data_IF_422486946525
#
_entry.id   IF_422486946525
#
_cell.length_a   1.000
_cell.length_b   1.000
_cell.length_c   1.000
_cell.angle_alpha   90.00
_cell.angle_beta   90.00
_cell.angle_gamma   90.00
#
_symmetry.space_group_name_H-M   'P 1'
#
loop_
_entity.id
_entity.type
_entity.pdbx_description
1 polymer ?
#
# COMPACT_ATOMS: atom_id res chain seq x y z
N UNK A 1 -34.08 -31.18 18.79
CA UNK A 1 -33.51 -30.85 17.26
C UNK A 1 -33.37 -29.40 17.28
N UNK A 2 -34.19 -28.96 16.99
CA UNK A 2 -33.89 -27.70 16.56
C UNK A 2 -33.06 -26.60 17.89
N UNK A 3 -33.10 -26.57 18.97
CA UNK A 3 -32.20 -25.91 19.43
C UNK A 3 -30.68 -26.44 19.13
N UNK A 4 -30.45 -27.70 19.15
CA UNK A 4 -29.06 -27.79 18.45
C UNK A 4 -28.53 -27.70 17.20
N UNK A 5 -29.45 -27.38 16.16
CA UNK A 5 -28.99 -26.74 14.73
C UNK A 5 -28.97 -25.06 15.04
N UNK A 6 -29.49 -24.58 15.79
CA UNK A 6 -29.62 -23.35 15.81
C UNK A 6 -28.33 -22.62 16.71
N UNK A 7 -27.61 -23.74 17.62
CA UNK A 7 -26.26 -23.46 18.09
C UNK A 7 -25.03 -24.31 16.94
N UNK A 8 -25.39 -24.95 16.32
CA UNK A 8 -24.13 -25.47 15.54
C UNK A 8 -24.28 -24.58 14.24
N UNK A 9 -25.45 -23.58 13.62
CA UNK A 9 -25.20 -22.69 13.16
C UNK A 9 -24.74 -21.10 13.51
N UNK A 10 -24.91 -21.10 14.83
CA UNK A 10 -23.99 -19.86 15.51
C UNK A 10 -22.54 -20.27 15.58
N UNK A 11 -21.89 -21.91 15.99
CA UNK A 11 -20.63 -21.81 16.14
C UNK A 11 -20.05 -21.22 14.43
N UNK A 12 -20.29 -22.05 13.70
CA UNK A 12 -20.36 -21.95 12.31
C UNK A 12 -20.41 -20.61 11.45
N UNK A 13 -21.12 -19.73 12.19
CA UNK A 13 -20.69 -18.21 11.79
C UNK A 13 -19.71 -17.25 12.38
N UNK A 14 -19.67 -18.12 13.96
CA UNK A 14 -18.40 -17.24 14.39
C UNK A 14 -16.85 -17.58 13.97
N UNK A 15 -17.13 -19.12 13.73
CA UNK A 15 -16.00 -19.77 13.13
C UNK A 15 -15.45 -18.53 11.51
N UNK A 16 -17.06 -18.89 11.04
CA UNK A 16 -16.40 -18.37 9.51
C UNK A 16 -15.64 -16.69 9.95
N UNK A 17 -16.62 -15.82 10.61
CA UNK A 17 -16.57 -14.14 11.13
C UNK A 17 -14.71 -14.63 11.59
N UNK A 18 -14.15 -15.30 12.36
CA UNK A 18 -12.54 -14.96 12.80
C UNK A 18 -11.82 -15.79 11.78
N UNK A 19 -12.25 -16.29 10.68
CA UNK A 19 -11.59 -16.86 9.61
C UNK A 19 -10.93 -15.72 8.43
N UNK A 20 -12.73 -14.76 8.22
CA UNK A 20 -12.59 -13.83 7.64
C UNK A 20 -11.29 -12.60 8.41
N UNK A 21 -11.76 -12.72 9.70
CA UNK A 21 -11.15 -11.20 10.52
C UNK A 21 -9.53 -11.97 10.14
N UNK A 22 -9.14 -13.33 10.13
CA UNK A 22 -7.34 -13.20 10.11
C UNK A 22 -7.36 -13.14 8.80
N UNK A 23 -8.00 -13.45 7.79
CA UNK A 23 -7.52 -13.45 6.42
C UNK A 23 -7.72 -12.11 5.65
N UNK A 24 -8.24 -10.51 6.62
CA UNK A 24 -8.43 -10.09 6.06
C UNK A 24 -6.86 -8.76 6.97
N UNK A 25 -6.52 -9.45 8.14
CA UNK A 25 -5.72 -8.84 8.82
C UNK A 25 -3.91 -9.48 8.36
N UNK A 26 -4.24 -10.43 7.51
CA UNK A 26 -2.64 -11.45 8.03
C UNK A 26 -1.83 -11.03 6.91
N UNK A 27 -0.89 -10.64 7.30
CA UNK A 27 0.40 -10.00 6.25
C UNK A 27 1.14 -10.96 6.27
N UNK A 28 1.83 -10.75 4.56
CA UNK A 28 2.10 -11.90 4.35
C UNK A 28 3.61 -12.00 4.44
N UNK A 29 4.42 -10.75 4.42
CA UNK A 29 5.58 -9.94 4.32
C UNK A 29 5.57 -8.25 4.50
N UNK A 30 6.20 -8.01 4.87
CA UNK A 30 6.51 -6.33 5.76
C UNK A 30 8.08 -5.97 5.02
N UNK A 31 8.05 -4.91 3.96
CA UNK A 31 9.39 -4.70 3.55
C UNK A 31 9.03 -2.91 3.11
N UNK A 32 10.37 -2.81 2.04
CA UNK A 32 10.55 -1.28 1.57
C UNK A 32 10.99 -0.91 0.42
N UNK A 33 10.49 -0.14 -0.10
CA UNK A 33 10.69 0.85 -1.52
C UNK A 33 11.05 1.72 -1.56
N UNK A 34 12.27 2.22 -2.40
CA UNK A 34 12.71 3.60 -2.25
C UNK A 34 12.61 3.70 -3.63
N UNK A 35 11.99 4.96 -4.12
CA UNK A 35 12.00 5.89 -5.24
C UNK A 35 11.57 7.03 -5.19
N UNK A 36 11.04 7.55 -6.84
CA UNK A 36 10.01 8.90 -6.79
C UNK A 36 8.67 8.31 -6.79
N UNK A 37 7.53 9.15 -6.14
CA UNK A 37 6.06 8.61 -6.41
C UNK A 37 5.63 9.44 -7.61
N UNK A 38 5.03 8.91 -8.75
CA UNK A 38 4.84 9.47 -9.97
C UNK A 38 3.35 9.41 -10.00
N UNK A 39 2.59 9.23 -9.09
CA UNK A 39 0.80 8.76 -9.54
C UNK A 39 0.56 8.64 -7.89
N UNK A 40 -0.62 9.30 -7.78
CA UNK A 40 -1.17 8.72 -6.83
C UNK A 40 -3.06 8.95 -7.42
N UNK A 41 -3.59 7.82 -7.45
CA UNK A 41 -5.17 7.69 -7.84
C UNK A 41 -6.04 7.62 -6.58
N UNK A 42 -7.21 8.19 -7.04
CA UNK A 42 -8.90 7.27 -5.96
C UNK A 42 -9.44 6.63 -7.28
N UNK A 43 -9.48 5.61 -7.12
CA UNK A 43 -9.82 4.84 -8.21
C UNK A 43 -11.17 3.85 -7.68
N UNK A 44 -12.15 3.49 -8.61
CA UNK A 44 -13.63 3.07 -8.20
C UNK A 44 -14.61 3.55 -8.22
N UNK A 45 -15.60 3.01 -8.62
CA UNK A 45 -17.14 3.44 -8.36
C UNK A 45 -17.96 2.92 -7.10
N UNK A 46 -18.15 1.98 -6.78
CA UNK A 46 -18.78 1.78 -5.32
C UNK A 46 -17.79 2.00 -4.34
N UNK A 47 -16.83 1.07 -4.40
CA UNK A 47 -15.92 0.94 -3.44
C UNK A 47 -14.69 2.19 -3.48
N UNK A 48 -14.08 3.29 -2.81
CA UNK A 48 -13.07 3.66 -3.35
C UNK A 48 -12.02 3.46 -2.84
N UNK A 49 -10.62 2.89 -3.48
CA UNK A 49 -9.35 2.74 -3.31
C UNK A 49 -8.15 3.71 -3.71
N UNK A 50 -7.11 3.85 -3.03
CA UNK A 50 -6.47 4.96 -3.17
C UNK A 50 -5.23 4.23 -3.87
N UNK A 51 -4.41 3.91 -5.37
CA UNK A 51 -3.73 3.70 -6.23
C UNK A 51 -2.76 4.85 -6.03
N UNK A 52 -1.12 3.99 -5.83
CA UNK A 52 -0.35 4.71 -6.26
C UNK A 52 0.96 4.04 -7.27
N UNK A 53 1.26 5.02 -7.71
CA UNK A 53 2.58 4.06 -8.65
C UNK A 53 4.39 4.85 -7.74
N UNK A 54 5.13 3.71 -7.72
CA UNK A 54 6.74 4.33 -7.49
C UNK A 54 7.94 4.18 -8.67
N UNK A 55 7.92 4.78 -8.66
CA UNK A 55 9.34 4.57 -9.69
C UNK A 55 10.77 4.27 -9.20
N UNK A 56 11.12 3.12 -9.27
CA UNK A 56 11.78 2.15 -8.76
C UNK A 56 13.26 2.75 -9.11
N UNK A 57 14.30 2.69 -8.36
CA UNK A 57 15.64 3.22 -9.52
C UNK A 57 15.69 4.62 -9.52
N UNK A 58 17.46 4.89 -9.45
CA UNK A 58 17.65 6.12 -10.20
C UNK A 58 17.48 6.19 -11.61
N UNK A 59 17.98 7.49 -12.56
CA UNK A 59 17.78 7.48 -14.19
C UNK A 59 19.50 7.07 -14.11
N UNK A 60 19.05 5.16 -14.17
CA UNK A 60 19.89 4.74 -15.12
C UNK A 60 20.22 4.80 -16.07
N UNK A 61 20.97 5.60 -16.19
CA UNK A 61 21.71 5.66 -18.01
C UNK A 61 22.37 4.56 -18.11
N UNK A 62 21.65 3.32 -18.34
CA UNK A 62 21.71 2.05 -19.09
C UNK A 62 20.81 1.73 -20.12
N UNK A 63 21.61 1.81 -21.52
CA UNK A 63 20.89 1.29 -22.43
C UNK A 63 19.90 0.09 -22.03
N UNK A 64 18.79 0.85 -23.15
CA UNK A 64 17.37 -0.30 -22.74
C UNK A 64 16.59 -0.63 -22.22
N UNK A 65 16.53 0.24 -20.72
CA UNK A 65 15.97 -0.19 -19.50
C UNK A 65 14.53 0.82 -20.19
N UNK A 66 13.54 -0.14 -20.50
CA UNK A 66 11.84 0.08 -20.35
C UNK A 66 11.68 1.07 -18.90
N UNK A 67 11.26 2.23 -19.37
CA UNK A 67 10.32 2.68 -17.84
C UNK A 67 9.64 2.42 -17.27
N UNK A 68 8.64 1.03 -17.87
CA UNK A 68 7.55 0.26 -17.74
C UNK A 68 7.89 -0.34 -16.32
N UNK A 69 9.38 -1.13 -16.90
CA UNK A 69 9.85 -2.03 -16.09
C UNK A 69 9.99 -1.64 -14.31
N UNK A 70 10.53 -0.49 -14.28
CA UNK A 70 10.69 0.23 -13.16
C UNK A 70 9.54 0.79 -12.19
N UNK A 71 8.01 0.82 -12.97
CA UNK A 71 7.06 1.03 -12.45
C UNK A 71 6.39 -0.34 -11.64
N UNK A 72 6.46 0.63 -9.86
CA UNK A 72 5.79 -0.45 -8.74
C UNK A 72 4.34 0.08 -8.46
N UNK A 73 3.27 -0.62 -8.76
CA UNK A 73 1.97 -0.50 -8.12
C UNK A 73 1.62 -0.47 -6.59
N UNK A 74 1.20 0.53 -6.26
CA UNK A 74 0.34 0.04 -4.40
C UNK A 74 -0.48 0.73 -4.15
N UNK A 75 -0.98 0.33 -2.63
CA UNK A 75 -2.63 0.51 -2.49
C UNK A 75 -2.07 0.97 -1.23
N UNK A 76 -2.82 2.26 -0.67
CA UNK A 76 -3.05 3.02 0.47
C UNK A 76 -4.51 2.69 0.95
N UNK A 77 -4.46 2.25 2.26
CA UNK A 77 -5.49 2.66 3.30
C UNK A 77 -6.73 3.58 3.43
N UNK A 78 -7.78 3.37 2.94
CA UNK A 78 -8.26 4.35 3.00
C UNK A 78 -8.36 5.47 4.08
N UNK A 79 -8.18 4.94 5.01
CA UNK A 79 -8.67 5.49 6.54
C UNK A 79 -7.40 6.29 6.88
N UNK A 80 -6.48 5.64 6.20
CA UNK A 80 -4.68 6.53 6.27
C UNK A 80 -4.17 8.01 6.17
N UNK A 81 -5.33 8.63 6.41
CA UNK A 81 -4.65 10.06 6.11
C UNK A 81 -3.66 10.85 5.39
N UNK A 82 -2.48 10.07 6.95
CA UNK A 82 -1.42 10.52 7.37
C UNK A 82 -1.05 10.19 6.03
N UNK A 83 -0.61 8.71 5.67
CA UNK A 83 0.41 8.09 4.73
C UNK A 83 -0.33 9.17 3.48
N UNK A 84 -1.47 9.32 2.99
CA UNK A 84 -1.96 9.53 1.68
C UNK A 84 -1.34 10.89 2.06
N UNK A 85 -1.74 11.75 2.66
CA UNK A 85 -0.84 13.69 2.58
C UNK A 85 0.58 13.26 2.27
N UNK A 86 1.43 12.37 3.07
CA UNK A 86 2.80 12.25 2.58
C UNK A 86 3.14 11.55 1.09
N UNK A 87 2.50 11.05 0.64
CA UNK A 87 2.10 10.13 -1.03
C UNK A 87 2.07 11.82 -1.56
N UNK A 88 1.32 12.47 -1.15
CA UNK A 88 0.76 13.86 -1.92
C UNK A 88 1.75 14.63 -2.34
N UNK A 89 2.01 15.06 -1.16
CA UNK A 89 3.72 16.37 -0.63
C UNK A 89 4.81 15.31 -1.93
N UNK A 90 4.51 13.99 -1.60
CA UNK A 90 6.16 13.41 -1.90
C UNK A 90 6.16 13.37 -4.09
N UNK A 91 4.56 13.68 -4.05
CA UNK A 91 3.97 13.95 -5.92
C UNK A 91 4.54 15.06 -6.25
N UNK A 92 4.09 16.18 -5.42
CA UNK A 92 4.12 17.71 -5.91
C UNK A 92 5.61 18.11 -5.49
N UNK A 93 6.50 17.14 -4.69
CA UNK A 93 7.81 17.63 -4.19
C UNK A 93 8.82 17.08 -5.34
N UNK A 94 8.38 16.19 -6.02
CA UNK A 94 9.02 15.17 -6.83
C UNK A 94 10.26 14.78 -6.09
N UNK A 95 10.64 14.50 -5.28
CA UNK A 95 11.72 13.87 -4.15
C UNK A 95 11.56 12.53 -3.74
N UNK A 96 12.44 12.42 -3.69
CA UNK A 96 12.77 10.02 -3.18
C UNK A 96 12.57 9.87 -2.31
N UNK A 97 11.77 8.95 -1.86
CA UNK A 97 10.92 8.77 -0.76
C UNK A 97 11.47 7.04 -0.70
N UNK A 98 11.37 6.97 0.50
CA UNK A 98 11.32 5.04 0.97
C UNK A 98 9.58 4.82 1.74
N UNK A 99 8.63 3.86 1.09
CA UNK A 99 7.86 3.36 0.80
C UNK A 99 7.58 2.13 2.10
N UNK A 100 7.50 2.00 3.44
CA UNK A 100 7.23 1.12 3.83
C UNK A 100 5.88 0.31 3.84
N UNK A 101 5.52 -0.78 2.93
CA UNK A 101 4.77 -1.26 2.99
C UNK A 101 4.33 -2.93 3.56
N UNK A 102 3.19 -3.42 3.83
CA UNK A 102 2.48 -4.60 4.35
C UNK A 102 2.14 -5.21 2.97
N UNK A 103 2.68 -6.66 3.03
CA UNK A 103 2.53 -7.18 1.86
C UNK A 103 0.98 -8.25 2.71
N UNK A 104 0.10 -8.19 1.67
CA UNK A 104 -0.99 -8.86 2.70
C UNK A 104 -1.22 -10.22 1.47
N UNK A 105 -1.65 -11.14 1.97
CA UNK A 105 -1.97 -12.67 1.83
C UNK A 105 -2.76 -12.69 0.66
N UNK A 106 -4.46 -11.93 0.89
CA UNK A 106 -5.84 -11.41 -0.03
C UNK A 106 -5.76 -10.23 -0.25
N UNK A 107 -5.77 -10.00 -1.41
CA UNK A 107 -6.34 -8.69 -2.16
C UNK A 107 -8.06 -8.89 -1.98
N UNK A 108 -8.71 -7.63 -1.58
CA UNK A 108 -9.78 -7.51 -1.41
C UNK A 108 -10.30 -6.25 -2.51
N UNK A 109 -11.30 -6.49 -3.40
CA UNK A 109 -11.21 -5.81 -4.41
C UNK A 109 -11.80 -4.23 -3.85
N UNK A 110 -12.38 -4.25 -2.48
CA UNK A 110 -13.15 -2.65 -1.90
C UNK A 110 -11.70 -1.75 -0.96
N UNK A 111 -10.73 -2.80 -0.66
CA UNK A 111 -9.82 -2.45 -0.39
C UNK A 111 -8.48 -1.98 -0.76
N UNK A 112 -8.07 -2.36 -1.99
CA UNK A 112 -6.96 -2.22 -2.86
C UNK A 112 -6.96 -3.01 -3.95
N UNK A 113 -6.07 -2.61 -4.87
CA UNK A 113 -6.39 -3.35 -6.16
C UNK A 113 -5.07 -4.23 -6.17
N UNK A 114 -3.43 -3.79 -5.47
CA UNK A 114 -2.46 -4.24 -4.75
C UNK A 114 -2.12 -5.21 -3.99
N UNK A 115 -1.64 -6.26 -3.31
CA UNK A 115 -1.25 -6.75 -2.14
C UNK A 115 -0.62 -5.48 -1.43
N UNK A 116 0.54 -4.40 -1.81
CA UNK A 116 1.22 -3.66 -0.71
C UNK A 116 0.50 -2.90 -0.81
N UNK A 117 0.42 -2.54 0.59
CA UNK A 117 -0.43 -1.66 1.73
C UNK A 117 0.35 -0.63 2.25
N UNK A 118 0.89 0.55 1.73
CA UNK A 118 1.74 1.60 2.41
C UNK A 118 1.38 2.10 3.47
N UNK A 119 2.36 1.99 4.91
CA UNK A 119 1.66 2.47 6.16
C UNK A 119 2.53 3.27 6.80
N UNK A 120 4.13 3.61 6.09
CA UNK A 120 4.89 4.89 6.05
C UNK A 120 5.48 5.01 5.19
N UNK A 121 5.65 6.49 5.01
CA UNK A 121 6.55 7.30 4.38
C UNK A 121 7.45 7.90 4.81
N UNK A 122 9.20 7.42 4.22
CA UNK A 122 9.84 8.45 4.70
C UNK A 122 10.35 8.98 3.70
N UNK A 123 10.83 10.45 3.77
CA UNK A 123 12.13 11.41 2.85
C UNK A 123 13.27 10.53 2.84
N UNK A 124 13.51 10.07 1.63
CA UNK A 124 15.40 9.77 2.07
C UNK A 124 16.17 11.35 1.33
N UNK A 125 16.97 11.27 2.32
CA UNK A 125 17.30 12.69 2.16
C UNK A 125 18.58 12.71 1.78
N UNK A 126 18.76 13.57 0.03
CA UNK A 126 19.79 13.88 -0.59
C UNK A 126 21.21 13.37 -0.03
N UNK A 127 21.57 12.52 0.09
CA UNK A 127 23.71 12.94 0.91
C UNK A 127 24.06 14.33 0.20
N UNK A 128 23.47 14.94 -0.19
CA UNK A 128 24.34 16.07 -0.91
C UNK A 128 23.57 17.53 -0.75
N UNK A 129 22.42 16.84 0.70
CA UNK A 129 21.38 18.47 0.94
C UNK A 129 22.39 19.16 2.32
N UNK A 130 22.93 20.29 1.72
CA UNK A 130 23.97 21.22 2.27
C UNK A 130 22.45 21.22 3.50
N UNK A 131 23.24 21.35 5.27
CA UNK A 131 21.85 21.44 6.28
C UNK A 131 21.48 22.58 5.63
N UNK A 132 20.06 23.23 6.15
CA UNK A 132 19.57 24.53 6.13
C UNK A 132 20.37 25.15 7.09
N UNK A 133 20.34 26.15 6.21
CA UNK A 133 20.69 27.47 7.64
C UNK A 133 19.68 27.40 8.48
N UNK A 134 19.50 27.32 10.02
CA UNK A 134 18.74 27.84 11.06
C UNK A 134 18.58 29.08 11.31
#
# INVERSE_FOLDING_TARGET
MKRGLLITGIIIFLLALLGFSLAYNLNYSDGFRSGTVVKLSKKGTIFKTYEGQLLSGGLATGEGGDIASNLWDFSVEKGDSTVLKAIEEAVDGSYRVKLRYHEKYFTFFWRGETKYFIYKVEQVGDKNAKPKPE
#
